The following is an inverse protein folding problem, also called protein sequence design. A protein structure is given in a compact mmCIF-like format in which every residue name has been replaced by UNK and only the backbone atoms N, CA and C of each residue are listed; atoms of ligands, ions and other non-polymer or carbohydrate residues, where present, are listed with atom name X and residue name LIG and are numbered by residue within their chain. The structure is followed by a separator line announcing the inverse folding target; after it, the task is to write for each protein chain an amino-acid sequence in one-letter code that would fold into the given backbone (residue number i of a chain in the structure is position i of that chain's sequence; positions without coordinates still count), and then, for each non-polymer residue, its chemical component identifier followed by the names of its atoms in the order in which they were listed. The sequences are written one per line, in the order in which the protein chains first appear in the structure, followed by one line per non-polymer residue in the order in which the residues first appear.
data_IF_994443891643
#
_entry.id   IF_994443891643
#
_cell.length_a   1.000
_cell.length_b   1.000
_cell.length_c   1.000
_cell.angle_alpha   90.00
_cell.angle_beta   90.00
_cell.angle_gamma   90.00
#
_symmetry.space_group_name_H-M   'P 1'
#
loop_
_entity.id
_entity.type
_entity.pdbx_description
1 polymer ?
#
# COMPACT_ATOMS: atom_id res chain seq x y z
N UNK A 1 10.19 10.54 10.61
CA UNK A 1 11.50 10.01 10.69
C UNK A 1 12.73 10.62 9.48
N UNK A 2 14.12 10.75 9.90
CA UNK A 2 14.90 11.15 8.86
C UNK A 2 15.38 10.01 7.85
N UNK A 3 14.71 9.35 6.85
CA UNK A 3 15.12 8.62 6.29
C UNK A 3 15.58 9.06 4.58
N UNK A 4 16.67 8.57 3.84
CA UNK A 4 16.72 9.00 2.59
C UNK A 4 16.13 7.36 1.67
N UNK A 5 15.31 7.13 1.02
CA UNK A 5 14.86 5.88 0.45
C UNK A 5 15.21 5.71 -0.67
N UNK A 6 16.48 6.29 -1.43
CA UNK A 6 17.29 5.72 -2.26
C UNK A 6 16.04 5.07 -3.29
N UNK A 7 16.58 3.36 -3.35
CA UNK A 7 16.04 2.67 -4.45
C UNK A 7 15.00 2.24 -3.60
N UNK A 8 14.36 2.47 -2.15
CA UNK A 8 13.10 1.70 -2.06
C UNK A 8 11.84 2.82 -2.26
N UNK A 9 12.16 3.89 -2.62
CA UNK A 9 11.58 4.96 -3.28
C UNK A 9 10.47 4.73 -4.81
N UNK A 10 10.96 3.33 -5.27
CA UNK A 10 9.81 2.78 -6.12
C UNK A 10 9.57 2.08 -5.88
N UNK A 11 8.49 1.45 -6.08
CA UNK A 11 7.89 -0.14 -5.76
C UNK A 11 6.91 0.16 -7.27
N UNK A 12 6.53 -1.10 -8.26
CA UNK A 12 6.31 -1.29 -9.11
C UNK A 12 4.96 -2.14 -9.34
N UNK A 13 3.99 -2.35 -9.62
CA UNK A 13 2.92 -3.22 -9.96
C UNK A 13 2.90 -4.05 -11.09
N UNK A 14 4.64 -4.83 -11.22
CA UNK A 14 4.46 -6.34 -12.26
C UNK A 14 4.28 -7.05 -12.07
N UNK A 15 4.21 -7.99 -13.39
CA UNK A 15 3.57 -9.64 -13.11
C UNK A 15 4.25 -10.54 -11.93
N UNK A 16 5.47 -10.30 -11.24
CA UNK A 16 5.60 -10.87 -10.41
C UNK A 16 4.96 -10.56 -9.01
N UNK A 17 4.79 -9.11 -8.76
CA UNK A 17 3.91 -9.00 -7.18
C UNK A 17 2.42 -9.51 -7.48
N UNK A 18 2.00 -9.51 -8.69
CA UNK A 18 0.70 -9.72 -9.10
C UNK A 18 0.53 -11.35 -8.63
N UNK A 19 1.76 -11.71 -9.41
CA UNK A 19 1.37 -13.19 -8.92
C UNK A 19 1.45 -13.96 -7.44
N UNK A 20 2.61 -13.13 -6.85
CA UNK A 20 2.81 -13.49 -5.17
C UNK A 20 1.18 -12.62 -4.63
N UNK A 21 0.67 -11.54 -4.81
CA UNK A 21 -0.73 -10.84 -4.11
C UNK A 21 -1.42 -12.04 -4.14
N UNK A 22 -2.01 -12.84 -5.30
CA UNK A 22 -2.95 -13.47 -6.15
C UNK A 22 -3.21 -14.65 -4.85
N UNK A 23 -1.51 -15.10 -4.11
CA UNK A 23 -1.46 -16.36 -3.58
C UNK A 23 -1.60 -16.30 -1.89
N UNK A 24 -1.70 -14.56 -1.90
CA UNK A 24 -1.55 -14.11 -0.24
C UNK A 24 -2.65 -13.83 0.49
N UNK A 25 -2.84 -14.47 1.82
CA UNK A 25 -3.54 -14.69 2.75
C UNK A 25 -3.97 -13.52 3.24
N UNK A 26 -2.68 -13.01 3.69
CA UNK A 26 -2.69 -11.36 4.42
C UNK A 26 -1.52 -10.17 4.01
N UNK A 27 -1.65 -9.18 3.21
CA UNK A 27 -1.19 -8.36 2.81
C UNK A 27 -0.81 -7.52 4.09
N UNK A 28 0.30 -7.18 4.03
CA UNK A 28 0.35 -5.93 5.01
C UNK A 28 1.51 -4.91 4.12
N UNK A 29 0.62 -3.72 4.64
CA UNK A 29 1.48 -2.61 4.17
C UNK A 29 1.84 -1.54 5.16
N UNK A 30 2.60 -0.74 5.34
CA UNK A 30 3.52 0.42 5.62
C UNK A 30 2.61 1.75 5.11
N UNK A 31 2.22 2.57 6.12
CA UNK A 31 1.85 4.03 5.82
C UNK A 31 2.96 4.46 5.04
N UNK A 32 3.97 4.22 5.23
CA UNK A 32 5.29 5.47 4.77
C UNK A 32 5.24 5.11 3.06
N UNK A 33 4.61 4.04 2.20
CA UNK A 33 4.60 4.26 1.24
C UNK A 33 3.67 4.98 0.45
N UNK A 34 2.73 5.86 1.42
CA UNK A 34 1.74 6.49 0.96
C UNK A 34 2.41 7.99 0.56
N UNK A 35 3.32 8.23 1.11
CA UNK A 35 4.06 9.05 1.17
C UNK A 35 5.18 9.53 0.29
N UNK A 36 5.57 8.44 -1.12
CA UNK A 36 6.06 8.06 -2.23
C UNK A 36 4.96 8.39 -3.98
N UNK A 37 5.56 9.48 -4.57
CA UNK A 37 4.10 9.54 -5.70
C UNK A 37 3.73 8.11 -6.79
N UNK A 38 4.58 7.46 -6.56
CA UNK A 38 3.74 6.30 -8.06
C UNK A 38 3.49 5.30 -6.44
N UNK A 39 3.67 5.42 -5.69
CA UNK A 39 3.62 3.87 -4.67
C UNK A 39 2.15 3.87 -4.49
N UNK A 40 1.45 5.14 -4.00
CA UNK A 40 -0.16 4.63 -4.15
C UNK A 40 -0.65 4.22 -4.95
N UNK A 41 -0.39 4.60 -6.65
CA UNK A 41 -1.25 4.00 -7.64
C UNK A 41 -0.77 2.33 -7.36
N UNK A 42 0.58 2.10 -7.05
CA UNK A 42 0.44 0.74 -6.85
C UNK A 42 0.27 -0.18 -5.90
N UNK A 43 0.03 0.32 -4.93
CA UNK A 43 -0.68 -0.21 -3.50
C UNK A 43 -2.40 -0.51 -3.75
N UNK A 44 -2.88 0.89 -4.01
CA UNK A 44 -4.32 0.69 -4.37
C UNK A 44 -4.59 -0.55 -5.52
N UNK A 45 -3.66 -0.76 -6.61
CA UNK A 45 -4.08 -1.69 -7.44
C UNK A 45 -3.54 -3.32 -6.80
N UNK A 46 -2.48 -3.41 -5.81
CA UNK A 46 -2.15 -4.52 -5.21
C UNK A 46 -3.21 -4.69 -4.14
N UNK A 47 -3.95 -3.55 -3.68
CA UNK A 47 -4.88 -4.11 -2.71
C UNK A 47 -6.60 -4.55 -3.26
N UNK A 48 -6.75 -4.19 -3.93
CA UNK A 48 -7.63 -4.92 -5.05
C UNK A 48 -7.42 -6.48 -5.60
N UNK A 49 -6.55 -6.47 -6.22
CA UNK A 49 -5.90 -7.59 -6.49
C UNK A 49 -6.23 -8.77 -4.96
N UNK A 50 -5.66 -8.32 -3.93
CA UNK A 50 -5.45 -9.14 -2.80
C UNK A 50 -6.92 -9.66 -2.08
N UNK A 51 -7.81 -8.26 -2.30
CA UNK A 51 -9.28 -8.27 -2.02
C UNK A 51 -9.93 -9.38 -2.72
N UNK A 52 -9.61 -9.09 -4.15
CA UNK A 52 -9.91 -10.16 -5.14
C UNK A 52 -9.83 -11.75 -5.23
N UNK A 53 -8.68 -11.79 -4.45
CA UNK A 53 -8.39 -12.92 -4.45
C UNK A 53 -8.94 -13.81 -2.94
N UNK A 54 -9.39 -12.71 -2.23
CA UNK A 54 -9.92 -13.26 -0.73
C UNK A 54 -8.54 -13.01 0.56
N UNK A 55 -7.45 -12.15 -0.10
CA UNK A 55 -6.91 -11.88 1.29
C UNK A 55 -7.41 -10.91 2.45
N UNK A 56 -6.73 -10.99 3.49
CA UNK A 56 -7.29 -9.81 4.44
C UNK A 56 -5.94 -8.81 3.73
N UNK A 57 -6.36 -7.75 3.98
CA UNK A 57 -5.55 -7.07 3.83
C UNK A 57 -5.16 -6.02 5.05
N UNK A 58 -4.07 -5.56 5.47
CA UNK A 58 -3.68 -4.93 6.88
C UNK A 58 -2.46 -3.60 6.82
N UNK A 59 -3.21 -2.48 6.96
CA UNK A 59 -2.79 -1.34 6.97
C UNK A 59 -2.11 -0.41 8.18
N UNK A 60 -0.54 -0.38 8.32
CA UNK A 60 -0.57 0.47 9.54
C UNK A 60 -0.15 2.01 9.55
N UNK A 61 -0.33 2.84 10.39
CA UNK A 61 -0.60 4.57 10.12
C UNK A 61 0.64 4.56 9.82
N UNK A 62 1.71 3.97 9.99
CA UNK A 62 2.88 4.78 10.01
C UNK A 62 3.28 5.67 11.41
N UNK A 63 3.01 6.95 10.94
CA UNK A 63 3.84 7.69 12.18
C UNK A 63 2.67 8.77 11.90
N UNK A 64 2.62 9.87 12.96
CA UNK A 64 1.14 10.58 13.15
C UNK A 64 1.32 12.03 11.72
N UNK A 65 2.66 12.04 10.93
CA UNK A 65 3.11 13.23 9.78
C UNK A 65 2.40 12.93 8.66
N UNK A 66 2.49 11.16 8.48
CA UNK A 66 2.13 10.40 7.50
C UNK A 66 0.77 10.53 7.24
N UNK A 67 0.22 10.65 8.08
CA UNK A 67 -1.33 10.71 7.76
C UNK A 67 -1.90 11.76 8.15
N UNK A 68 -1.05 12.75 8.52
CA UNK A 68 -1.97 14.40 8.59
C UNK A 68 -1.29 14.98 7.11
N UNK A 69 -0.57 14.20 6.22
CA UNK A 69 -0.45 14.10 5.06
C UNK A 69 -1.06 13.81 3.89
N UNK A 70 -1.47 12.70 4.25
CA UNK A 70 -2.24 11.52 3.09
C UNK A 70 -3.14 10.92 3.87
N UNK A 71 -4.17 11.99 4.64
CA UNK A 71 -5.72 10.97 5.60
C UNK A 71 -6.37 10.43 4.56
N UNK A 72 -6.06 11.34 3.11
CA UNK A 72 -7.12 11.29 1.92
C UNK A 72 -7.05 10.28 1.12
N UNK A 73 -5.44 9.79 1.15
CA UNK A 73 -4.70 9.05 0.22
C UNK A 73 -5.26 7.30 0.95
N UNK A 74 -5.34 7.48 2.38
CA UNK A 74 -5.06 6.18 2.97
C UNK A 74 -6.77 5.46 3.23
N UNK A 75 -8.13 6.71 2.87
CA UNK A 75 -9.36 6.11 2.60
C UNK A 75 -9.70 5.22 1.09
N UNK A 76 -8.47 5.42 0.19
CA UNK A 76 -8.53 4.66 -0.99
C UNK A 76 -8.46 3.36 -0.80
N UNK A 77 -7.97 2.93 0.29
CA UNK A 77 -7.60 1.60 0.75
C UNK A 77 -9.09 0.93 1.57
N UNK A 78 -9.24 1.95 2.70
CA UNK A 78 -10.05 1.40 3.43
C UNK A 78 -11.12 1.62 3.05
N UNK A 79 -12.06 2.73 2.26
CA UNK A 79 -13.44 3.14 1.82
C UNK A 79 -14.12 1.83 0.92
N UNK A 80 -13.27 1.67 0.23
CA UNK A 80 -13.98 0.24 -0.91
C UNK A 80 -14.59 -1.03 0.02
N UNK A 81 -14.01 -0.98 1.03
CA UNK A 81 -14.32 -2.42 1.84
C UNK A 81 -14.28 -2.43 3.21
N UNK A 82 -15.08 -1.56 3.67
CA UNK A 82 -16.02 -0.40 4.91
C UNK A 82 -17.32 -0.85 4.83
#
# INVERSE_FOLDING_TARGET
MLAYQGTSSVVNYDSCLASLISKTNVFVIEGYLFELPDTIRTITKACEEAHRNGALVAVTTSDVSCIERHYDDFWLVYAPFA
#
